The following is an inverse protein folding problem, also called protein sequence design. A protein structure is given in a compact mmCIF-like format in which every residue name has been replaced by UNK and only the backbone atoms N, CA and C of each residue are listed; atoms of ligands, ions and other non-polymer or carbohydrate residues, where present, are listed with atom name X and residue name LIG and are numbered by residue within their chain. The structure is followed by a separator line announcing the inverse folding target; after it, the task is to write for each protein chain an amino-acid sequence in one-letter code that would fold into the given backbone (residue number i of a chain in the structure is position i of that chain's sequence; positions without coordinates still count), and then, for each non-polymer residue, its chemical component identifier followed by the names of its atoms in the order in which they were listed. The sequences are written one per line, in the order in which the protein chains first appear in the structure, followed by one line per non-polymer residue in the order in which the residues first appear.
data_IF_486827267001
#
_entry.id   IF_486827267001
#
_cell.length_a   1.000
_cell.length_b   1.000
_cell.length_c   1.000
_cell.angle_alpha   90.00
_cell.angle_beta   90.00
_cell.angle_gamma   90.00
#
_symmetry.space_group_name_H-M   'P 1'
#
loop_
_entity.id
_entity.type
_entity.pdbx_description
1 polymer ?
#
# COMPACT_ATOMS: atom_id res chain seq x y z
N UNK A 1 11.14 -14.85 25.50
CA UNK A 1 10.54 -15.80 24.35
C UNK A 1 9.44 -14.18 24.50
N UNK A 2 9.52 -13.94 23.49
CA UNK A 2 8.36 -13.03 22.74
C UNK A 2 7.50 -13.69 22.13
N UNK A 3 6.16 -14.06 22.49
CA UNK A 3 4.71 -14.98 21.78
C UNK A 3 5.13 -14.54 20.28
N UNK A 4 4.70 -15.23 19.55
CA UNK A 4 5.15 -15.03 18.17
C UNK A 4 3.88 -14.64 17.52
N UNK A 5 2.53 -14.95 18.59
CA UNK A 5 1.42 -13.81 18.18
C UNK A 5 1.11 -12.39 18.39
N UNK A 6 1.88 -12.01 19.08
CA UNK A 6 2.50 -10.79 19.68
C UNK A 6 3.35 -9.96 18.53
N UNK A 7 4.51 -11.03 18.01
CA UNK A 7 5.35 -9.87 16.88
C UNK A 7 4.88 -9.58 15.71
N UNK A 8 3.83 -10.20 15.14
CA UNK A 8 3.16 -9.70 13.89
C UNK A 8 1.61 -9.61 14.16
N UNK A 9 1.79 -8.69 15.14
CA UNK A 9 0.11 -7.92 15.36
C UNK A 9 -0.83 -7.40 14.23
N UNK A 10 -2.05 -8.09 14.63
CA UNK A 10 -3.27 -7.98 13.46
C UNK A 10 -3.87 -6.28 13.81
N UNK A 11 -4.02 -5.81 12.81
CA UNK A 11 -4.36 -4.03 13.00
C UNK A 11 -6.15 -4.55 13.55
N UNK A 12 -6.55 -3.67 14.66
CA UNK A 12 -7.21 -3.41 14.96
C UNK A 12 -8.61 -2.95 13.54
N UNK A 13 -9.37 -3.69 12.85
CA UNK A 13 -10.02 -3.44 11.98
C UNK A 13 -11.35 -3.25 12.43
N UNK A 14 -11.76 -1.96 12.08
CA UNK A 14 -13.27 -1.04 12.05
C UNK A 14 -13.69 -1.35 10.84
N UNK A 15 -15.44 -1.42 11.15
CA UNK A 15 -16.06 -1.64 9.83
C UNK A 15 -16.86 -0.35 9.81
N UNK A 16 -16.84 0.70 9.20
CA UNK A 16 -17.82 1.87 8.91
C UNK A 16 -18.35 1.64 7.43
N UNK A 17 -19.94 1.62 7.43
CA UNK A 17 -20.75 1.32 6.77
C UNK A 17 -20.11 0.04 5.38
N UNK A 18 -19.63 -1.01 6.55
CA UNK A 18 -18.77 -1.94 5.85
C UNK A 18 -17.51 -2.01 4.98
N UNK A 19 -17.04 -0.74 4.77
CA UNK A 19 -15.74 -0.83 4.50
C UNK A 19 -15.01 -1.24 5.71
N UNK A 20 -14.04 -1.93 5.57
CA UNK A 20 -12.89 -2.13 6.54
C UNK A 20 -11.84 -0.96 6.66
N UNK A 21 -11.28 -0.42 7.86
CA UNK A 21 -10.63 0.60 8.34
C UNK A 21 -9.42 0.15 9.09
N UNK A 22 -8.31 -0.47 8.81
CA UNK A 22 -7.05 -0.61 9.76
C UNK A 22 -6.45 0.22 10.52
N UNK A 23 -6.62 0.05 11.87
CA UNK A 23 -6.08 1.07 13.00
C UNK A 23 -5.05 0.64 13.60
N UNK A 24 -4.14 0.38 13.83
CA UNK A 24 -2.89 0.61 14.92
C UNK A 24 -2.57 1.57 15.90
N UNK A 25 -1.96 0.65 17.18
CA UNK A 25 -2.47 1.54 18.74
C UNK A 25 -1.03 2.22 18.45
N UNK A 26 -0.09 1.63 17.79
CA UNK A 26 1.43 2.20 17.91
C UNK A 26 1.96 2.00 16.76
N UNK A 27 2.91 2.64 16.21
CA UNK A 27 3.72 2.84 15.48
C UNK A 27 4.92 1.49 15.01
N UNK A 28 5.26 1.22 15.87
CA UNK A 28 5.97 -0.22 15.95
C UNK A 28 5.31 -1.41 15.39
N UNK A 29 4.20 -1.43 15.92
CA UNK A 29 2.96 -2.33 15.46
C UNK A 29 3.19 -2.36 14.06
N UNK A 30 2.60 -0.83 13.45
CA UNK A 30 2.71 -0.79 11.95
C UNK A 30 4.03 -1.23 11.07
N UNK A 31 5.31 -1.23 12.18
CA UNK A 31 5.80 -1.25 10.94
C UNK A 31 6.25 -2.37 11.44
N UNK A 32 6.11 -3.40 12.66
CA UNK A 32 6.08 -5.04 12.31
C UNK A 32 5.26 -5.77 11.28
N UNK A 33 4.01 -4.76 11.39
CA UNK A 33 3.05 -5.34 10.33
C UNK A 33 3.60 -5.30 8.78
N UNK A 34 4.19 -4.17 8.48
CA UNK A 34 4.98 -4.05 7.43
C UNK A 34 5.98 -5.07 6.85
N UNK A 35 6.80 -5.25 7.98
CA UNK A 35 7.97 -6.03 7.75
C UNK A 35 7.20 -7.86 7.84
N UNK A 36 6.14 -7.86 8.01
CA UNK A 36 5.45 -9.38 7.96
C UNK A 36 4.95 -9.38 6.43
N UNK A 37 3.67 -8.37 6.05
CA UNK A 37 3.88 -8.02 4.69
C UNK A 37 4.77 -8.34 3.50
N UNK A 38 5.77 -8.03 3.85
CA UNK A 38 7.15 -8.16 2.86
C UNK A 38 7.77 -9.27 2.79
N UNK A 39 7.69 -10.04 3.86
CA UNK A 39 8.24 -11.19 4.06
C UNK A 39 6.95 -12.53 3.47
N UNK A 40 5.92 -12.17 3.47
CA UNK A 40 5.16 -13.23 3.30
C UNK A 40 4.70 -13.69 2.04
N UNK A 41 4.45 -14.82 1.84
CA UNK A 41 4.72 -15.29 0.34
C UNK A 41 4.14 -14.86 -0.79
N UNK A 42 2.41 -14.25 0.03
CA UNK A 42 1.74 -14.09 -0.88
C UNK A 42 1.26 -12.48 -1.35
N UNK A 43 1.50 -12.23 -2.56
CA UNK A 43 0.93 -10.78 -2.50
C UNK A 43 -0.03 -10.38 -1.77
N UNK A 44 0.40 -9.24 -1.13
CA UNK A 44 -0.42 -8.39 -0.44
C UNK A 44 -0.19 -6.73 -0.48
N UNK A 45 -1.63 -6.51 -0.45
CA UNK A 45 -2.04 -5.11 -1.00
C UNK A 45 -2.45 -4.10 -0.25
N UNK A 46 -1.81 -3.17 -0.46
CA UNK A 46 -2.37 -1.89 0.74
C UNK A 46 -2.85 -0.76 0.05
N UNK A 47 -4.33 -0.09 0.65
CA UNK A 47 -4.66 0.93 -0.23
C UNK A 47 -5.23 1.90 1.15
N UNK A 48 -5.61 3.11 0.38
CA UNK A 48 -6.07 4.11 1.41
C UNK A 48 -7.58 4.85 0.70
N UNK A 49 -8.65 4.83 1.58
CA UNK A 49 -9.63 5.16 1.61
C UNK A 49 -9.72 6.12 1.92
N UNK A 50 -10.97 7.68 0.95
CA UNK A 50 -11.37 8.57 1.78
C UNK A 50 -12.81 8.74 2.07
N UNK A 51 -13.47 10.07 1.90
CA UNK A 51 -15.04 9.78 1.69
C UNK A 51 -15.51 9.59 0.71
N UNK A 52 -14.62 9.86 -0.73
CA UNK A 52 -15.20 9.68 -2.03
C UNK A 52 -15.13 8.17 -2.28
N UNK A 53 -14.27 7.47 -1.31
CA UNK A 53 -14.11 5.88 -1.73
C UNK A 53 -15.27 5.22 -0.83
N UNK A 54 -15.62 5.81 0.02
CA UNK A 54 -17.32 5.48 0.89
C UNK A 54 -18.15 5.22 -0.05
N UNK A 55 -18.30 6.27 -0.69
CA UNK A 55 -19.61 6.31 -1.69
C UNK A 55 -19.60 5.25 -2.70
N UNK A 56 -17.90 5.06 -3.15
CA UNK A 56 -17.75 3.75 -4.13
C UNK A 56 -17.85 2.94 -3.88
N UNK A 57 -17.59 2.77 -2.21
CA UNK A 57 -17.71 0.59 -1.91
C UNK A 57 -19.40 0.75 -1.91
N UNK A 58 -19.99 1.56 -1.34
CA UNK A 58 -21.75 1.97 -1.73
C UNK A 58 -22.10 1.25 -2.96
N UNK A 59 -21.59 1.80 -4.06
CA UNK A 59 -22.40 1.54 -5.60
C UNK A 59 -21.25 0.78 -6.31
N UNK A 60 -20.15 0.59 -6.07
CA UNK A 60 -19.77 -0.30 -6.95
C UNK A 60 -18.61 -1.50 -6.47
N UNK A 61 -19.46 -2.88 -7.05
CA UNK A 61 -19.56 -4.08 -6.64
C UNK A 61 -17.72 -4.19 -6.54
N UNK A 62 -16.98 -4.65 -7.76
CA UNK A 62 -16.22 -4.21 -8.08
C UNK A 62 -15.00 -3.62 -7.23
N UNK A 63 -15.31 -2.34 -7.05
CA UNK A 63 -14.71 -1.76 -6.10
C UNK A 63 -14.66 -1.81 -4.14
N UNK A 64 -15.92 -2.69 -4.05
CA UNK A 64 -16.28 -3.12 -3.06
C UNK A 64 -15.32 -4.82 -2.51
N UNK A 65 -15.53 -5.04 -3.82
CA UNK A 65 -14.42 -6.27 -3.77
C UNK A 65 -12.88 -6.48 -3.47
N UNK A 66 -12.24 -5.33 -4.14
CA UNK A 66 -11.34 -5.00 -4.00
C UNK A 66 -10.64 -4.51 -3.06
N UNK A 67 -11.41 -3.57 -1.80
CA UNK A 67 -11.17 -3.37 -0.67
C UNK A 67 -11.41 -4.47 0.34
N UNK A 68 -12.36 -4.94 0.07
CA UNK A 68 -12.75 -6.42 1.40
C UNK A 68 -11.42 -6.89 0.88
N UNK A 69 -10.74 -7.17 -0.29
CA UNK A 69 -9.71 -8.05 -0.46
C UNK A 69 -8.26 -7.41 0.15
N UNK A 70 -8.45 -6.31 0.20
CA UNK A 70 -6.58 -5.55 0.45
C UNK A 70 -6.25 -6.34 1.96
N UNK A 71 -4.92 -6.15 2.05
CA UNK A 71 -4.19 -6.86 3.31
C UNK A 71 -4.43 -5.60 4.40
N UNK A 72 -4.00 -4.34 3.90
CA UNK A 72 -4.23 -3.37 5.14
C UNK A 72 -5.36 -2.25 4.11
N UNK A 73 -6.17 -1.32 4.81
CA UNK A 73 -6.93 -0.61 4.13
C UNK A 73 -6.93 1.13 5.72
N UNK A 74 -6.55 2.02 4.89
CA UNK A 74 -6.03 3.06 6.05
C UNK A 74 -6.81 3.95 5.43
N UNK A 75 -7.15 4.71 6.15
CA UNK A 75 -8.09 6.16 5.76
C UNK A 75 -6.56 7.29 6.16
N UNK A 76 -6.79 7.96 5.01
CA UNK A 76 -6.12 9.52 4.22
C UNK A 76 -7.40 11.12 4.89
N UNK A 77 -8.31 10.23 5.24
CA UNK A 77 -9.37 11.60 5.17
C UNK A 77 -9.34 12.27 6.85
N UNK A 78 -9.16 13.27 7.16
CA UNK A 78 -9.43 14.27 7.66
C UNK A 78 -11.22 13.80 8.34
N UNK A 79 -11.76 14.48 7.15
CA UNK A 79 -13.38 14.01 7.37
C UNK A 79 -13.68 12.68 7.78
N UNK A 80 -13.45 11.80 6.96
CA UNK A 80 -13.78 10.17 6.97
C UNK A 80 -13.12 9.80 8.42
N UNK A 81 -12.26 10.74 9.29
CA UNK A 81 -11.93 10.07 10.59
C UNK A 81 -13.19 10.62 11.57
N UNK A 82 -13.67 12.31 11.18
CA UNK A 82 -13.88 13.36 11.99
C UNK A 82 -15.74 12.34 12.12
N UNK A 83 -16.20 12.08 10.92
CA UNK A 83 -17.50 11.45 10.46
C UNK A 83 -17.66 10.07 11.61
N UNK A 84 -16.32 9.25 11.39
CA UNK A 84 -16.50 7.95 11.96
C UNK A 84 -16.40 8.39 13.75
N UNK A 85 -15.22 9.68 14.66
CA UNK A 85 -15.63 9.58 15.45
C UNK A 85 -17.04 10.42 16.10
N UNK A 86 -17.38 10.72 14.70
CA UNK A 86 -19.23 11.78 15.44
C UNK A 86 -20.25 10.40 15.41
N UNK A 87 -20.24 9.44 13.95
CA UNK A 87 -20.98 8.12 14.44
C UNK A 87 -21.12 7.05 14.74
N UNK A 88 -19.97 6.67 14.82
CA UNK A 88 -19.61 5.29 15.56
C UNK A 88 -18.88 5.67 17.13
N UNK A 89 -18.52 7.15 17.38
CA UNK A 89 -17.69 7.45 18.25
C UNK A 89 -16.42 6.71 18.36
N UNK A 90 -15.78 6.08 17.07
CA UNK A 90 -14.62 5.36 16.61
C UNK A 90 -13.26 6.93 16.17
N UNK A 91 -12.38 6.20 16.61
CA UNK A 91 -11.17 7.34 16.75
C UNK A 91 -10.42 6.28 15.47
N UNK A 92 -11.07 6.61 14.13
CA UNK A 92 -9.92 5.80 13.09
C UNK A 92 -8.75 6.50 12.68
N UNK A 93 -7.32 6.09 12.90
CA UNK A 93 -6.22 6.60 12.73
C UNK A 93 -6.19 7.62 11.27
N UNK A 94 -5.59 8.76 11.31
CA UNK A 94 -5.01 9.33 9.90
C UNK A 94 -3.88 9.16 9.56
N UNK A 95 -3.98 8.37 8.62
CA UNK A 95 -2.39 8.02 8.31
C UNK A 95 -2.21 8.91 7.00
N UNK A 96 -1.40 10.03 7.10
CA UNK A 96 -0.57 10.82 6.12
C UNK A 96 -0.08 9.89 5.19
N UNK A 97 0.21 9.75 4.07
CA UNK A 97 0.97 9.66 2.99
C UNK A 97 2.53 9.68 3.78
N UNK A 98 3.30 10.69 3.98
CA UNK A 98 4.04 10.77 4.24
C UNK A 98 4.93 10.20 5.32
N UNK A 99 3.52 10.22 6.48
CA UNK A 99 4.14 9.31 7.47
C UNK A 99 3.75 7.03 6.73
N UNK A 100 3.38 6.99 6.36
CA UNK A 100 3.35 5.79 5.95
C UNK A 100 4.76 5.44 5.06
N UNK A 101 5.15 6.69 3.59
CA UNK A 101 6.06 6.72 3.31
C UNK A 101 7.44 6.39 4.07
N UNK A 102 7.45 6.84 5.37
CA UNK A 102 8.39 7.39 6.26
C UNK A 102 9.17 5.78 6.82
N UNK A 103 7.70 5.23 7.33
CA UNK A 103 7.45 3.46 8.03
C UNK A 103 7.81 2.76 6.58
N UNK A 104 7.69 2.77 5.29
CA UNK A 104 7.88 1.88 4.50
C UNK A 104 9.16 1.85 4.39
N UNK A 105 10.04 3.12 4.67
CA UNK A 105 11.29 3.45 4.22
C UNK A 105 11.98 2.49 5.92
N UNK A 106 11.99 2.77 6.57
CA UNK A 106 12.25 2.49 7.79
C UNK A 106 12.80 0.74 7.45
N UNK A 107 11.06 0.31 7.38
CA UNK A 107 11.16 -1.48 7.24
C UNK A 107 12.05 -1.97 5.38
N UNK A 108 12.29 -1.07 4.68
CA UNK A 108 13.28 -1.33 3.89
C UNK A 108 14.53 -1.51 4.31
N UNK A 109 15.16 -0.59 4.75
CA UNK A 109 16.59 -0.13 5.20
C UNK A 109 16.82 -0.98 5.89
N UNK A 110 16.27 -1.96 7.24
CA UNK A 110 16.11 -3.32 8.05
C UNK A 110 16.22 -4.51 7.13
N UNK A 111 15.35 -4.16 6.39
CA UNK A 111 14.92 -5.73 6.05
C UNK A 111 15.56 -6.13 4.79
N UNK A 112 17.03 -5.11 3.95
CA UNK A 112 17.54 -5.42 2.46
C UNK A 112 17.22 -5.88 1.73
N UNK A 113 15.38 -5.54 1.66
CA UNK A 113 14.65 -5.92 0.14
C UNK A 113 14.62 -5.12 -1.09
N UNK A 114 14.16 -5.43 -2.09
CA UNK A 114 14.02 -4.57 -2.98
C UNK A 114 12.73 -3.37 -2.97
N UNK A 115 12.81 -2.66 -3.74
CA UNK A 115 12.10 -1.73 -3.68
C UNK A 115 11.66 -1.23 -5.45
N UNK A 116 10.57 -1.32 -5.57
CA UNK A 116 10.25 -0.42 -7.12
C UNK A 116 9.21 0.65 -6.85
N UNK A 117 9.50 1.31 -7.89
CA UNK A 117 8.50 2.98 -7.72
C UNK A 117 7.62 2.83 -8.93
N UNK A 118 6.50 3.12 -8.77
CA UNK A 118 5.62 3.56 -9.99
C UNK A 118 5.15 5.31 -9.22
N UNK A 119 4.74 5.81 -10.46
CA UNK A 119 4.57 7.38 -10.37
C UNK A 119 3.62 7.70 -11.95
N UNK A 120 2.75 8.62 -11.65
CA UNK A 120 1.65 9.75 -12.97
C UNK A 120 2.48 9.44 -14.34
N UNK A 121 3.36 9.75 -14.44
CA UNK A 121 4.44 9.38 -15.52
C UNK A 121 5.70 9.44 -15.05
N UNK A 122 6.82 9.61 -16.61
CA UNK A 122 7.86 8.95 -16.52
C UNK A 122 9.12 10.12 -16.09
N UNK A 123 8.31 11.46 -15.94
CA UNK A 123 9.69 12.38 -15.49
C UNK A 123 9.85 12.50 -14.06
N UNK A 124 8.20 12.18 -13.30
CA UNK A 124 7.86 12.30 -12.27
C UNK A 124 8.58 11.16 -11.47
N UNK A 125 8.11 9.82 -12.10
CA UNK A 125 8.59 8.07 -11.64
C UNK A 125 10.32 8.61 -11.50
N UNK A 126 10.91 9.04 -12.55
CA UNK A 126 12.46 9.07 -12.36
C UNK A 126 13.17 9.83 -11.33
N UNK A 127 12.45 10.67 -11.16
CA UNK A 127 12.62 12.40 -9.97
C UNK A 127 12.95 11.72 -8.65
N UNK A 128 11.51 11.27 -8.54
CA UNK A 128 11.30 10.37 -7.27
C UNK A 128 12.07 9.15 -6.81
N UNK A 129 12.65 8.26 -7.59
CA UNK A 129 13.33 7.07 -7.64
C UNK A 129 14.57 7.68 -7.72
N UNK A 130 15.33 8.68 -8.31
CA UNK A 130 16.85 9.08 -8.25
C UNK A 130 16.89 10.15 -6.51
N UNK A 131 15.89 10.92 -6.41
CA UNK A 131 15.53 11.41 -4.76
C UNK A 131 15.46 10.60 -3.83
N UNK A 132 14.56 9.29 -3.64
CA UNK A 132 14.71 8.50 -2.79
C UNK A 132 15.87 7.50 -3.02
N UNK A 133 16.76 7.20 -4.03
CA UNK A 133 18.13 6.37 -3.32
C UNK A 133 19.27 7.51 -3.54
N UNK A 134 19.01 8.89 -3.51
CA UNK A 134 19.85 9.93 -3.07
C UNK A 134 19.74 9.66 -1.40
N UNK A 135 18.57 9.55 -0.70
CA UNK A 135 18.32 10.25 0.28
C UNK A 135 18.26 8.64 1.51
N UNK A 136 18.23 7.45 0.30
CA UNK A 136 18.34 6.29 1.48
C UNK A 136 19.16 5.12 1.03
N UNK A 137 20.28 5.35 0.99
CA UNK A 137 21.21 4.95 0.23
C UNK A 137 21.57 3.13 0.38
N UNK A 138 20.91 3.06 1.84
CA UNK A 138 21.09 1.47 2.12
C UNK A 138 19.94 0.90 1.43
N UNK A 139 18.88 1.14 0.84
CA UNK A 139 17.35 0.93 0.60
C UNK A 139 17.81 0.51 -0.88
N UNK A 140 17.51 -0.56 -1.39
CA UNK A 140 18.13 -1.22 -2.89
C UNK A 140 16.92 -1.11 -3.80
N UNK A 141 16.50 0.41 -4.22
CA UNK A 141 15.74 0.91 -5.29
C UNK A 141 16.37 -0.05 -6.50
N UNK A 142 15.46 -1.26 -7.21
CA UNK A 142 16.11 -1.64 -8.50
C UNK A 142 15.16 -1.55 -10.11
N UNK A 143 13.93 -0.19 -9.58
CA UNK A 143 13.60 0.49 -11.16
C UNK A 143 12.36 1.50 -10.22
N UNK A 144 12.03 1.81 -11.65
CA UNK A 144 10.86 2.83 -11.74
C UNK A 144 10.19 2.28 -13.18
N UNK A 145 8.81 2.82 -13.08
CA UNK A 145 7.81 2.98 -13.53
C UNK A 145 6.71 3.86 -13.95
N UNK A 146 6.05 3.98 -14.92
CA UNK A 146 5.10 5.26 -15.14
C UNK A 146 3.80 4.43 -15.44
N UNK A 147 2.81 5.17 -14.94
CA UNK A 147 1.29 4.88 -15.01
C UNK A 147 1.04 4.85 -16.44
N UNK A 148 1.19 6.26 -17.05
CA UNK A 148 0.76 6.03 -18.69
C UNK A 148 1.57 4.69 -19.10
N UNK A 149 2.39 4.53 -19.34
CA UNK A 149 2.76 3.55 -19.78
C UNK A 149 2.23 1.79 -19.28
N UNK A 150 1.84 1.91 -18.13
CA UNK A 150 1.73 0.65 -17.28
C UNK A 150 -0.22 0.53 -18.77
N UNK A 151 -0.54 1.94 -18.92
CA UNK A 151 -1.72 1.82 -19.12
C UNK A 151 -1.98 1.28 -21.27
N UNK A 152 -0.63 1.68 -21.74
CA UNK A 152 -0.18 1.27 -22.81
C UNK A 152 0.17 0.04 -22.85
N UNK A 153 0.97 -0.94 -22.27
CA UNK A 153 1.30 -2.12 -22.26
C UNK A 153 1.24 -2.83 -20.79
N UNK A 154 0.25 -3.46 -20.49
CA UNK A 154 0.07 -4.35 -19.35
C UNK A 154 1.35 -5.28 -19.35
N UNK A 155 0.78 -5.79 -20.42
CA UNK A 155 1.73 -7.24 -20.13
C UNK A 155 3.37 -7.03 -20.27
N UNK A 156 3.86 -5.72 -20.98
CA UNK A 156 5.54 -5.52 -20.33
C UNK A 156 5.61 -5.02 -19.20
N UNK A 157 5.09 -4.37 -18.71
CA UNK A 157 4.77 -4.27 -17.22
C UNK A 157 4.73 -5.34 -16.47
N UNK A 158 3.80 -6.22 -16.53
CA UNK A 158 4.27 -7.19 -15.68
C UNK A 158 5.38 -8.34 -16.25
N UNK A 159 5.95 -8.62 -17.31
CA UNK A 159 6.86 -9.07 -17.44
C UNK A 159 8.40 -8.38 -17.16
N UNK A 160 8.23 -7.18 -16.95
CA UNK A 160 9.12 -6.67 -15.97
C UNK A 160 9.28 -6.91 -14.69
N UNK A 161 7.92 -6.23 -13.75
CA UNK A 161 7.98 -6.46 -12.50
C UNK A 161 8.10 -8.26 -12.59
N UNK A 162 7.38 -9.02 -12.89
CA UNK A 162 8.26 -10.66 -12.51
C UNK A 162 9.60 -11.00 -12.70
N UNK A 163 10.15 -10.12 -14.16
CA UNK A 163 11.63 -10.67 -14.30
C UNK A 163 12.58 -9.81 -12.99
N UNK A 164 12.11 -8.42 -12.63
CA UNK A 164 13.08 -8.19 -11.52
C UNK A 164 12.52 -8.33 -10.09
N UNK A 165 11.67 -9.49 -10.09
CA UNK A 165 10.95 -9.49 -8.87
C UNK A 165 10.89 -8.79 -7.14
N UNK A 166 10.79 -7.33 -7.77
CA UNK A 166 10.75 -6.66 -6.33
C UNK A 166 9.73 -7.07 -5.04
N UNK A 167 10.18 -7.11 -4.28
CA UNK A 167 9.89 -7.16 -2.78
C UNK A 167 8.84 -6.28 -2.26
N UNK A 168 8.65 -5.19 -2.56
CA UNK A 168 7.71 -4.22 -2.62
C UNK A 168 7.95 -3.32 -3.71
N UNK A 169 6.28 -3.00 -3.82
CA UNK A 169 6.08 -1.72 -5.30
C UNK A 169 5.75 -0.78 -4.35
N UNK A 170 6.06 0.58 -4.34
CA UNK A 170 5.46 1.63 -4.34
C UNK A 170 4.69 2.81 -5.20
N UNK A 171 3.26 2.92 -5.09
CA UNK A 171 3.34 3.64 -5.95
C UNK A 171 2.72 5.30 -5.45
N UNK A 172 2.97 6.05 -5.77
CA UNK A 172 2.77 7.11 -5.56
C UNK A 172 1.72 7.93 -6.31
N UNK A 173 1.11 6.85 -6.76
CA UNK A 173 -0.17 7.88 -7.90
C UNK A 173 -1.68 6.18 -7.17
N UNK A 174 -2.40 6.63 -6.70
CA UNK A 174 -3.53 5.77 -6.09
C UNK A 174 -4.36 6.58 -7.42
N UNK A 175 -4.50 5.22 -8.23
CA UNK A 175 -5.63 5.40 -9.00
C UNK A 175 -6.39 3.75 -9.15
N UNK A 176 -7.67 4.14 -9.49
CA UNK A 176 -8.46 3.07 -9.54
C UNK A 176 -8.44 2.03 -10.71
N UNK A 177 -7.51 2.30 -11.89
CA UNK A 177 -6.84 1.60 -12.96
C UNK A 177 -6.30 0.49 -12.16
N UNK A 178 -4.51 1.32 -11.74
CA UNK A 178 -3.83 0.41 -10.98
C UNK A 178 -4.14 -0.03 -9.88
N UNK A 179 -4.88 0.33 -9.31
CA UNK A 179 -5.16 -0.88 -8.09
C UNK A 179 -6.11 -2.28 -8.71
N UNK A 180 -7.02 -1.62 -9.58
CA UNK A 180 -7.71 -2.65 -9.87
C UNK A 180 -6.81 -4.02 -10.79
N UNK A 181 -5.63 -3.60 -11.52
CA UNK A 181 -4.70 -4.34 -12.18
C UNK A 181 -4.09 -5.19 -11.26
N UNK A 182 -3.68 -4.75 -10.16
CA UNK A 182 -2.76 -5.33 -9.54
C UNK A 182 -3.66 -6.76 -8.72
N UNK A 183 -4.73 -6.14 -7.97
CA UNK A 183 -6.27 -7.15 -7.16
C UNK A 183 -6.81 -8.00 -8.45
N UNK A 184 -6.62 -7.76 -9.54
CA UNK A 184 -7.15 -9.14 -10.51
C UNK A 184 -6.24 -10.09 -10.88
N UNK A 185 -4.63 -9.24 -10.58
CA UNK A 185 -3.27 -10.31 -11.13
C UNK A 185 -2.53 -10.41 -10.17
N UNK A 186 -3.26 -10.17 -9.15
CA UNK A 186 -2.56 -10.84 -7.38
C UNK A 186 -1.60 -12.15 -7.40
N UNK A 187 -2.39 -13.24 -8.03
CA UNK A 187 -1.97 -14.31 -8.29
C UNK A 187 -0.55 -14.54 -9.08
N UNK A 188 -0.57 -13.42 -10.25
CA UNK A 188 0.57 -13.74 -11.12
C UNK A 188 1.54 -12.58 -10.99
N UNK A 189 1.50 -11.75 -10.31
CA UNK A 189 2.37 -10.81 -9.83
C UNK A 189 3.60 -11.55 -8.83
N UNK A 190 5.23 -11.53 -8.78
CA UNK A 190 5.67 -11.93 -8.25
C UNK A 190 6.75 -10.89 -7.26
N UNK A 191 5.73 -10.37 -6.46
CA UNK A 191 5.94 -9.35 -5.62
C UNK A 191 5.15 -9.84 -4.28
N UNK A 192 5.99 -9.32 -2.66
CA UNK A 192 5.41 -9.42 -1.56
C UNK A 192 4.52 -8.22 -1.18
N UNK A 193 4.31 -7.54 -1.44
CA UNK A 193 4.03 -6.08 -1.02
C UNK A 193 3.46 -5.18 -1.94
N UNK A 194 2.77 -4.34 -2.65
CA UNK A 194 1.82 -3.59 -3.33
C UNK A 194 1.20 -2.86 -2.09
N UNK A 195 2.45 -1.31 -1.88
CA UNK A 195 1.36 -0.21 -1.52
C UNK A 195 0.93 1.15 -2.16
N UNK A 196 -0.42 1.40 -2.09
CA UNK A 196 -0.82 2.35 -3.30
C UNK A 196 -0.85 3.81 -2.00
N UNK A 197 -0.02 4.71 -2.17
CA UNK A 197 0.22 5.96 -1.51
C UNK A 197 -0.52 7.23 -2.22
#
# INVERSE_FOLDING_TARGET
MANLKDIYSKPDRIYFFGVPIDVFKSSDKLISRFEYLISHPYHSMVIFVDFRSLLKFLFFKTFRKRVKSSSLVFSNSKLLRAVCKFFKRIDIGCYDVNTILLVLMSVLENTYKTCYIIDKDKIISKKNFLRLKESHKEINFIGYYDFKAVKRNKEMFFANINKLTPSMIISFYSNDYLENLFYVNKFGIRTNLSVFL
#
